data_IF_248396302578
#
_entry.id   IF_248396302578
#
_cell.length_a   1.000
_cell.length_b   1.000
_cell.length_c   1.000
_cell.angle_alpha   90.00
_cell.angle_beta   90.00
_cell.angle_gamma   90.00
#
_symmetry.space_group_name_H-M   'P 1'
#
loop_
_entity.id
_entity.type
_entity.pdbx_description
1 polymer ?
#
# COMPACT_ATOMS: atom_id res chain seq x y z
N UNK A 1 -21.37 -4.33 7.59
CA UNK A 1 -20.37 -3.68 8.33
C UNK A 1 -20.10 -2.38 7.29
N UNK A 2 -20.67 -1.78 7.86
CA UNK A 2 -20.47 -0.16 7.13
C UNK A 2 -19.02 0.50 7.42
N UNK A 3 -18.06 -0.06 7.09
CA UNK A 3 -16.67 0.34 7.11
C UNK A 3 -15.91 0.62 5.60
N UNK A 4 -15.68 2.18 5.39
CA UNK A 4 -15.32 2.54 3.62
C UNK A 4 -13.99 2.00 3.76
N UNK A 5 -13.71 1.73 2.57
CA UNK A 5 -12.55 1.29 1.85
C UNK A 5 -11.03 1.95 2.91
N UNK A 6 -11.48 3.41 3.05
CA UNK A 6 -10.41 4.04 3.53
C UNK A 6 -10.48 3.71 4.90
N UNK A 7 -11.35 3.75 5.59
CA UNK A 7 -11.32 2.73 7.12
C UNK A 7 -11.03 1.59 7.10
N UNK A 8 -11.23 0.64 6.32
CA UNK A 8 -10.17 -0.85 6.46
C UNK A 8 -9.06 -0.84 6.07
N UNK A 9 -8.50 0.15 5.60
CA UNK A 9 -7.11 0.72 4.25
C UNK A 9 -6.24 1.19 5.85
N UNK A 10 -6.69 2.10 6.49
CA UNK A 10 -6.21 2.59 7.79
C UNK A 10 -5.89 1.11 9.21
N UNK A 11 -6.98 0.23 9.34
CA UNK A 11 -7.09 -0.08 10.39
C UNK A 11 -5.99 -1.45 10.23
N UNK A 12 -6.13 -1.94 8.42
CA UNK A 12 -5.04 -3.24 7.93
C UNK A 12 -3.44 -2.32 8.32
N UNK A 13 -3.38 -1.49 7.43
CA UNK A 13 -2.11 -0.58 8.04
C UNK A 13 -1.89 -0.99 9.72
N UNK A 14 -2.69 -0.66 10.26
CA UNK A 14 -2.28 -0.48 11.69
C UNK A 14 -1.98 -2.01 11.96
N UNK A 15 -2.77 -3.34 11.75
CA UNK A 15 -3.18 -4.13 12.14
C UNK A 15 -1.82 -5.21 12.06
N UNK A 16 -1.48 -5.01 10.59
CA UNK A 16 -0.54 -5.61 9.58
C UNK A 16 1.35 -5.03 9.83
N UNK A 17 1.37 -4.13 10.70
CA UNK A 17 2.62 -3.16 10.76
C UNK A 17 2.86 -2.63 11.91
N UNK A 18 2.02 -2.40 12.73
CA UNK A 18 1.99 -1.74 13.84
C UNK A 18 2.03 -0.30 13.83
N UNK A 19 2.00 0.16 12.82
CA UNK A 19 1.93 1.97 12.42
C UNK A 19 0.28 2.19 12.06
N UNK A 20 0.24 3.58 12.19
CA UNK A 20 -0.84 4.14 12.24
C UNK A 20 -0.72 5.19 11.37
N UNK A 21 -1.44 4.85 10.35
CA UNK A 21 -0.89 5.86 8.84
C UNK A 21 -1.33 7.76 9.50
N UNK A 22 -1.24 8.55 8.56
CA UNK A 22 -1.71 9.69 8.89
C UNK A 22 -3.36 9.87 8.01
N UNK A 23 -3.76 11.04 7.70
CA UNK A 23 -4.78 10.93 6.50
C UNK A 23 -4.59 10.58 5.39
N UNK A 24 -5.58 9.81 5.42
CA UNK A 24 -5.51 8.53 3.63
C UNK A 24 -5.76 9.61 3.00
N UNK A 25 -5.91 9.20 1.27
CA UNK A 25 -5.81 10.38 -0.22
C UNK A 25 -6.06 9.38 -0.61
N UNK A 26 -7.38 9.23 -1.47
CA UNK A 26 -7.31 8.16 -2.89
C UNK A 26 -6.01 8.29 -3.75
N UNK A 27 -5.22 7.33 -4.06
CA UNK A 27 -3.99 7.49 -4.98
C UNK A 27 -4.70 7.22 -6.29
N UNK A 28 -4.96 5.31 -6.29
CA UNK A 28 -5.79 4.88 -8.19
C UNK A 28 -6.49 4.17 -7.48
N UNK A 29 -7.27 3.78 -8.30
CA UNK A 29 -7.88 2.97 -8.11
C UNK A 29 -7.93 1.60 -9.12
N UNK A 30 -8.03 0.16 -9.16
CA UNK A 30 -7.57 -0.80 -10.31
C UNK A 30 -8.15 -2.22 -9.90
N UNK A 31 -8.98 -2.41 -10.83
CA UNK A 31 -9.26 -4.18 -10.92
C UNK A 31 -8.25 -5.28 -11.89
N UNK A 32 -7.45 -5.83 -11.24
CA UNK A 32 -5.98 -6.15 -11.53
C UNK A 32 -6.64 -7.76 -12.54
N UNK A 33 -7.60 -7.89 -12.51
CA UNK A 33 -8.10 -8.86 -13.32
C UNK A 33 -9.50 -9.54 -13.74
N UNK A 34 -10.38 -8.09 -14.40
CA UNK A 34 -11.81 -7.64 -14.72
C UNK A 34 -12.50 -9.12 -15.56
N UNK A 35 -11.70 -9.70 -15.93
CA UNK A 35 -11.89 -10.92 -17.25
C UNK A 35 -12.45 -12.33 -16.17
N UNK A 36 -11.56 -12.15 -15.29
CA UNK A 36 -11.37 -13.57 -13.88
C UNK A 36 -12.21 -13.05 -12.67
N UNK A 37 -12.38 -12.03 -12.05
CA UNK A 37 -13.12 -11.41 -11.20
C UNK A 37 -13.76 -10.16 -10.79
N UNK A 38 -14.35 -9.91 -9.95
CA UNK A 38 -14.80 -8.08 -10.26
C UNK A 38 -14.01 -8.04 -8.26
N UNK A 39 -12.78 -8.04 -8.42
CA UNK A 39 -11.78 -7.78 -7.25
C UNK A 39 -11.62 -6.37 -7.84
N UNK A 40 -11.70 -5.22 -6.57
CA UNK A 40 -11.42 -3.92 -6.40
C UNK A 40 -10.88 -4.13 -5.64
N UNK A 41 -9.76 -2.97 -6.10
CA UNK A 41 -8.39 -2.71 -5.31
C UNK A 41 -8.45 -1.25 -5.23
N UNK A 42 -9.03 -0.09 -4.51
CA UNK A 42 -8.73 1.01 -4.09
C UNK A 42 -7.42 1.17 -3.40
N UNK A 43 -6.74 2.17 -3.97
CA UNK A 43 -5.33 2.36 -3.01
C UNK A 43 -5.56 3.56 -2.56
N UNK A 44 -4.75 3.80 -1.46
CA UNK A 44 -4.39 5.22 -0.91
C UNK A 44 -2.97 5.75 -0.38
N UNK A 45 -3.09 6.81 -0.62
CA UNK A 45 -1.81 7.03 -0.01
C UNK A 45 -1.79 8.21 1.84
N UNK A 46 -0.94 7.61 2.35
CA UNK A 46 -0.58 9.10 3.42
C UNK A 46 0.82 8.88 3.42
N UNK A 47 0.95 10.36 3.78
CA UNK A 47 2.21 11.34 3.55
C UNK A 47 2.92 11.08 4.95
N UNK A 48 2.52 10.42 6.06
CA UNK A 48 2.98 10.48 7.51
C UNK A 48 2.37 9.19 8.27
N UNK A 49 3.01 8.59 9.30
CA UNK A 49 3.01 7.31 10.05
C UNK A 49 3.06 7.63 11.23
N UNK A 50 2.68 6.97 12.46
CA UNK A 50 2.99 7.25 13.70
C UNK A 50 3.29 5.59 14.02
N UNK A 51 4.27 5.20 14.61
CA UNK A 51 4.78 3.89 15.07
C UNK A 51 3.39 3.67 16.93
N UNK A 52 2.52 2.92 17.17
CA UNK A 52 1.80 2.39 17.92
C UNK A 52 2.06 1.00 18.90
N UNK A 53 2.87 0.49 18.03
CA UNK A 53 3.06 -1.03 19.12
C UNK A 53 3.85 -1.90 17.69
N UNK A 54 3.76 -3.12 18.26
CA UNK A 54 4.43 -4.11 17.08
C UNK A 54 2.93 -4.73 16.62
N UNK A 55 3.09 -5.12 15.38
CA UNK A 55 1.43 -5.85 14.92
C UNK A 55 0.80 -6.62 15.83
N UNK A 56 -0.50 -6.87 16.04
CA UNK A 56 -2.07 -7.49 15.61
C UNK A 56 -1.66 -8.90 15.14
N UNK A 57 -1.15 -8.59 13.77
CA UNK A 57 -1.38 -9.74 13.08
C UNK A 57 0.05 -9.94 12.70
N UNK A 58 0.33 -11.48 12.48
CA UNK A 58 1.73 -11.40 12.34
C UNK A 58 2.34 -12.54 11.35
N UNK A 59 0.86 -13.02 10.72
CA UNK A 59 1.07 -13.94 9.59
C UNK A 59 1.29 -13.62 8.53
N UNK A 60 0.98 -12.20 8.10
CA UNK A 60 0.87 -11.52 6.65
C UNK A 60 2.57 -10.95 6.56
N UNK A 61 3.09 -10.63 7.28
CA UNK A 61 4.37 -9.76 7.16
C UNK A 61 5.67 -11.00 8.20
N UNK A 62 6.58 -11.05 7.17
CA UNK A 62 8.26 -10.95 8.01
C UNK A 62 9.16 -10.47 8.23
N UNK A 63 8.38 -9.10 8.00
CA UNK A 63 9.61 -8.34 7.65
C UNK A 63 8.88 -6.51 7.30
N UNK A 64 8.86 -5.73 8.28
CA UNK A 64 8.38 -4.26 8.40
C UNK A 64 9.64 -3.35 8.42
N UNK A 65 10.16 -2.78 7.65
CA UNK A 65 10.82 -1.45 7.05
C UNK A 65 10.38 -0.40 6.41
N UNK A 66 10.83 0.57 6.66
CA UNK A 66 11.08 1.65 5.70
C UNK A 66 11.74 1.76 4.31
N UNK A 67 11.23 1.52 3.38
CA UNK A 67 12.12 1.74 1.91
C UNK A 67 12.15 2.99 1.21
N UNK A 68 13.80 3.70 0.79
CA UNK A 68 13.42 4.26 0.00
C UNK A 68 12.72 4.55 -1.24
N UNK A 69 12.12 5.90 -1.72
CA UNK A 69 11.26 5.40 -3.11
C UNK A 69 12.42 5.38 -4.47
N UNK A 70 13.46 5.78 -4.14
CA UNK A 70 14.56 5.63 -4.94
C UNK A 70 14.94 4.35 -5.45
N UNK A 71 15.00 3.63 -4.43
CA UNK A 71 15.65 2.00 -4.64
C UNK A 71 14.26 1.21 -5.59
N UNK A 72 13.11 1.64 -5.08
CA UNK A 72 11.85 0.87 -5.73
C UNK A 72 11.90 0.62 -7.13
N UNK A 73 12.20 1.44 -7.93
CA UNK A 73 12.40 1.08 -9.70
C UNK A 73 13.69 -0.59 -9.55
N UNK A 74 14.78 -0.34 -9.25
CA UNK A 74 15.34 -1.17 -8.73
C UNK A 74 14.69 -2.52 -8.21
N UNK A 75 13.96 -2.37 -7.34
CA UNK A 75 13.27 -3.66 -6.20
C UNK A 75 11.95 -3.86 -7.62
N UNK A 76 11.30 -3.07 -8.34
CA UNK A 76 10.29 -3.91 -9.36
C UNK A 76 11.43 -4.86 -10.61
N UNK A 77 12.47 -3.62 -11.14
CA UNK A 77 13.20 -4.49 -11.78
C UNK A 77 13.96 -6.06 -11.53
N UNK A 78 14.38 -6.26 -10.27
CA UNK A 78 14.69 -7.67 -9.71
C UNK A 78 13.28 -8.25 -9.35
N UNK A 79 12.22 -7.91 -9.45
CA UNK A 79 11.11 -8.63 -9.32
C UNK A 79 10.93 -9.07 -7.63
N UNK A 80 11.47 -8.19 -6.88
CA UNK A 80 11.32 -8.34 -5.45
C UNK A 80 9.68 -7.73 -5.04
N UNK A 81 8.86 -6.97 -5.69
CA UNK A 81 7.72 -5.90 -5.99
C UNK A 81 7.25 -6.89 -7.06
N UNK A 82 5.92 -7.68 -7.01
CA UNK A 82 5.52 -8.40 -8.02
C UNK A 82 3.54 -8.90 -7.48
N UNK A 83 3.82 -8.12 -6.57
CA UNK A 83 1.96 -7.94 -6.30
C UNK A 83 1.43 -7.02 -7.00
N UNK A 84 0.38 -7.06 -7.84
CA UNK A 84 -0.37 -6.21 -8.84
C UNK A 84 -0.81 -5.09 -8.13
N UNK A 85 -1.16 -5.07 -7.12
CA UNK A 85 -1.55 -3.61 -6.54
C UNK A 85 -0.33 -3.19 -5.83
N UNK A 86 0.24 -3.61 -5.16
CA UNK A 86 1.63 -2.62 -4.72
C UNK A 86 2.20 -2.14 -6.16
N UNK A 87 2.24 -3.00 -7.32
CA UNK A 87 2.97 -2.20 -8.19
C UNK A 87 2.58 -1.39 -9.03
N UNK A 88 1.00 -0.93 -8.67
CA UNK A 88 0.24 0.14 -9.87
C UNK A 88 0.21 1.19 -8.81
N UNK A 89 0.13 1.17 -7.13
CA UNK A 89 -0.10 2.09 -6.26
C UNK A 89 1.99 2.65 -6.45
N UNK A 90 3.11 2.10 -6.45
CA UNK A 90 4.42 2.37 -6.28
C UNK A 90 4.67 3.10 -7.87
N UNK A 91 3.82 2.85 -8.78
CA UNK A 91 4.27 3.19 -10.22
C UNK A 91 3.59 4.47 -10.37
N UNK A 92 2.36 4.90 -9.88
CA UNK A 92 1.79 5.85 -9.76
C UNK A 92 2.31 6.99 -8.44
N UNK A 93 3.11 6.71 -7.53
CA UNK A 93 3.87 7.32 -6.52
C UNK A 93 4.86 8.07 -7.25
N UNK A 94 5.46 7.08 -7.61
CA UNK A 94 6.58 7.61 -8.59
C UNK A 94 6.70 8.05 -10.14
N UNK A 95 5.79 7.93 -10.68
CA UNK A 95 4.67 9.21 -11.71
C UNK A 95 5.26 10.48 -11.38
N UNK A 96 4.11 10.65 -10.13
CA UNK A 96 4.15 11.66 -9.74
C UNK A 96 4.96 12.63 -8.99
N UNK A 97 6.18 11.89 -8.43
CA UNK A 97 7.37 12.50 -7.94
C UNK A 97 7.98 13.05 -9.22
N UNK A 98 7.92 12.07 -10.27
CA UNK A 98 8.57 12.31 -11.37
C UNK A 98 8.47 13.92 -11.77
N UNK A 99 7.06 14.67 -12.33
CA UNK A 99 6.18 15.49 -12.40
C UNK A 99 6.66 16.60 -11.52
N UNK A 100 7.06 16.39 -9.96
CA UNK A 100 6.84 17.48 -9.63
C UNK A 100 8.58 18.35 -9.77
#
# INVERSE_FOLDING_TARGET
NDDTPADAAAREVQEDTGWRPGPLNPLIYAEPATGITDSQHPLFRADSATYEGPPTEKNESDRIEWIPLATIRGMIDRREIVSSGTLVGLLYVLMDEATR
#
